data_IF_729438064212
#
_entry.id   IF_729438064212
#
_cell.length_a   1.000
_cell.length_b   1.000
_cell.length_c   1.000
_cell.angle_alpha   90.00
_cell.angle_beta   90.00
_cell.angle_gamma   90.00
#
_symmetry.space_group_name_H-M   'P 1'
#
loop_
_entity.id
_entity.type
_entity.pdbx_description
1 polymer ?
#
# COMPACT_ATOMS: atom_id res chain seq x y z
N UNK A 1 5.46 13.65 -5.16
CA UNK A 1 6.21 12.22 -5.23
C UNK A 1 5.04 11.05 -4.97
N UNK A 2 5.25 10.31 -5.55
CA UNK A 2 4.13 9.23 -5.60
C UNK A 2 4.50 7.79 -4.99
N UNK A 3 3.76 6.76 -4.48
CA UNK A 3 4.04 6.30 -3.67
C UNK A 3 3.57 4.74 -3.97
N UNK A 4 3.78 3.84 -4.26
CA UNK A 4 3.08 2.34 -4.96
C UNK A 4 2.72 1.54 -3.49
N UNK A 5 1.88 0.88 -3.59
CA UNK A 5 1.67 -0.59 -2.60
C UNK A 5 1.35 -1.27 -3.51
N UNK A 6 2.75 -2.18 -3.64
CA UNK A 6 2.19 -3.30 -5.17
C UNK A 6 1.74 -4.48 -4.14
N UNK A 7 1.01 -5.54 -4.93
CA UNK A 7 0.64 -7.08 -4.14
C UNK A 7 1.95 -7.42 -3.70
N UNK A 8 2.23 -8.37 -2.70
CA UNK A 8 3.33 -9.21 -2.51
C UNK A 8 3.35 -10.63 -3.67
N UNK A 9 4.58 -10.99 -3.93
CA UNK A 9 4.66 -11.83 -4.96
C UNK A 9 4.87 -13.36 -4.36
N UNK A 10 5.41 -13.56 -3.36
CA UNK A 10 5.82 -14.90 -2.73
C UNK A 10 4.53 -15.61 -2.65
N UNK A 11 4.43 -16.95 -2.52
CA UNK A 11 3.33 -17.98 -2.37
C UNK A 11 3.59 -17.49 -0.50
N UNK A 12 1.85 -17.74 0.02
CA UNK A 12 1.13 -17.51 1.32
C UNK A 12 1.76 -16.42 1.82
N UNK A 13 2.24 -15.39 1.38
CA UNK A 13 2.25 -13.65 1.67
C UNK A 13 1.57 -13.48 1.60
N UNK A 14 0.64 -13.07 3.17
CA UNK A 14 0.03 -12.59 3.16
C UNK A 14 -0.11 -10.79 3.66
N UNK A 15 0.98 -10.17 4.08
CA UNK A 15 1.37 -9.19 4.41
C UNK A 15 1.37 -8.17 3.11
N UNK A 16 1.51 -6.71 3.86
CA UNK A 16 1.04 -5.54 2.92
C UNK A 16 2.31 -4.37 3.25
N UNK A 17 2.52 -3.74 2.64
CA UNK A 17 3.30 -2.87 2.94
C UNK A 17 3.00 -1.61 3.70
N UNK A 18 1.56 -1.08 3.66
CA UNK A 18 1.10 0.03 4.26
C UNK A 18 -0.37 -0.63 4.93
N UNK A 19 -0.42 -0.37 6.42
CA UNK A 19 -1.95 -0.23 6.23
C UNK A 19 -2.86 0.90 6.17
N UNK A 20 -4.49 0.61 5.95
CA UNK A 20 -5.30 1.77 5.70
C UNK A 20 -5.16 3.08 6.80
N UNK A 21 -4.31 3.02 7.96
CA UNK A 21 -3.97 4.21 8.57
C UNK A 21 -2.98 4.50 8.15
N UNK A 22 -1.77 4.08 7.59
CA UNK A 22 -0.37 4.51 7.26
C UNK A 22 -0.97 5.16 5.56
N UNK A 23 -1.69 4.23 4.91
CA UNK A 23 -1.85 5.49 3.72
C UNK A 23 -2.73 7.20 3.85
N UNK A 24 -3.73 6.92 5.23
CA UNK A 24 -4.54 8.04 5.46
C UNK A 24 -3.44 9.22 5.84
N UNK A 25 -2.17 8.89 6.61
CA UNK A 25 -0.89 9.61 7.05
C UNK A 25 -0.26 9.85 5.74
N UNK A 26 0.17 9.02 5.14
CA UNK A 26 0.97 9.44 3.62
C UNK A 26 -0.11 10.59 2.78
N UNK A 27 -1.44 10.52 2.42
CA UNK A 27 -2.15 11.59 1.70
C UNK A 27 -1.95 12.38 2.61
N UNK A 28 -2.51 12.61 4.16
CA UNK A 28 -2.04 13.68 4.86
C UNK A 28 -0.68 14.87 4.53
N UNK A 29 0.18 13.94 4.45
CA UNK A 29 1.59 14.85 4.03
C UNK A 29 1.71 15.03 2.58
N UNK A 30 0.33 14.73 1.52
CA UNK A 30 0.60 15.35 1.01
C UNK A 30 1.09 14.73 -0.46
N UNK A 31 1.58 13.07 -0.17
CA UNK A 31 1.65 12.27 -0.77
C UNK A 31 0.72 11.50 -1.94
N UNK A 32 0.77 11.02 -3.10
CA UNK A 32 -0.34 10.43 -3.64
C UNK A 32 -0.16 8.91 -3.97
N UNK A 33 -0.97 8.10 -3.08
CA UNK A 33 -0.94 6.34 -3.00
C UNK A 33 -1.59 5.91 -4.30
N UNK A 34 -0.51 4.69 -4.66
CA UNK A 34 -1.62 4.13 -5.64
C UNK A 34 -1.17 2.69 -5.36
N UNK A 35 -2.32 1.67 -4.77
CA UNK A 35 -2.65 0.56 -4.04
C UNK A 35 -2.96 -0.28 -5.42
N UNK A 36 -1.99 -1.46 -6.01
CA UNK A 36 -2.41 -2.74 -6.66
C UNK A 36 -3.53 -3.33 -6.10
N UNK A 37 -4.28 -4.04 -7.05
CA UNK A 37 -5.70 -4.07 -6.89
C UNK A 37 -5.36 -5.74 -5.78
N UNK A 38 -5.73 -6.05 -4.75
CA UNK A 38 -5.58 -7.53 -4.13
C UNK A 38 -4.16 -7.71 -3.25
N UNK A 39 -3.42 -6.29 -3.12
CA UNK A 39 -3.07 -6.22 -2.17
C UNK A 39 -2.86 -6.39 -1.03
N UNK A 40 -4.07 -6.00 -0.40
CA UNK A 40 -4.68 -6.69 0.99
C UNK A 40 -5.09 -7.92 1.38
N UNK A 41 -5.22 -8.39 0.15
CA UNK A 41 -6.35 -9.83 0.10
C UNK A 41 -4.68 -11.22 0.50
#
# INVERSE_FOLDING_TARGET
>A
MRIGIPRERLANEARVAATPKTVEQLLKLGFTVAIENGAES
#
